data_IF_105059753535
#
_entry.id   IF_105059753535
#
_cell.length_a   1.000
_cell.length_b   1.000
_cell.length_c   1.000
_cell.angle_alpha   90.00
_cell.angle_beta   90.00
_cell.angle_gamma   90.00
#
_symmetry.space_group_name_H-M   'P 1'
#
loop_
_entity.id
_entity.type
_entity.pdbx_description
1 polymer ?
#
# COMPACT_ATOMS: atom_id res chain seq x y z
N UNK A 1 -29.30 -1.63 -31.88
CA UNK A 1 -28.54 -3.10 -31.66
C UNK A 1 -27.75 -3.06 -30.37
N UNK A 2 -27.25 -1.58 -29.92
CA UNK A 2 -26.50 -1.14 -28.90
C UNK A 2 -26.30 -1.85 -27.92
N UNK A 3 -27.97 -2.06 -27.30
CA UNK A 3 -28.22 -2.14 -25.88
C UNK A 3 -28.41 -3.54 -25.72
N UNK A 4 -28.11 -4.55 -26.79
CA UNK A 4 -28.08 -5.82 -26.28
C UNK A 4 -27.13 -6.79 -26.24
N UNK A 5 -25.78 -5.79 -27.08
CA UNK A 5 -24.75 -6.55 -26.54
C UNK A 5 -24.05 -6.12 -24.49
N UNK A 6 -24.16 -5.21 -24.26
CA UNK A 6 -23.84 -4.69 -22.82
C UNK A 6 -24.71 -6.10 -21.64
N UNK A 7 -26.13 -6.22 -21.90
CA UNK A 7 -26.68 -7.74 -21.29
C UNK A 7 -26.15 -8.45 -21.39
N UNK A 8 -25.34 -9.30 -22.67
CA UNK A 8 -24.78 -10.66 -22.07
C UNK A 8 -23.28 -10.37 -21.71
N UNK A 9 -22.97 -9.06 -21.59
CA UNK A 9 -21.14 -9.26 -20.95
C UNK A 9 -21.85 -8.96 -19.37
N UNK A 10 -22.75 -8.26 -19.27
CA UNK A 10 -22.92 -8.32 -17.35
C UNK A 10 -23.15 -9.56 -17.41
N UNK A 11 -24.09 -10.82 -17.74
CA UNK A 11 -24.68 -11.88 -17.56
C UNK A 11 -23.63 -12.82 -17.48
N UNK A 12 -22.99 -12.89 -18.20
CA UNK A 12 -21.70 -13.81 -18.49
C UNK A 12 -20.61 -13.23 -17.13
N UNK A 13 -20.46 -11.96 -16.81
CA UNK A 13 -19.29 -11.50 -15.69
C UNK A 13 -20.00 -12.23 -14.59
N UNK A 14 -21.67 -11.82 -14.83
CA UNK A 14 -22.33 -12.69 -12.95
C UNK A 14 -22.21 -14.47 -12.66
N UNK A 15 -22.18 -14.86 -13.86
CA UNK A 15 -22.45 -16.65 -14.19
C UNK A 15 -21.13 -16.74 -13.68
N UNK A 16 -20.08 -16.48 -14.10
CA UNK A 16 -18.55 -16.53 -14.09
C UNK A 16 -18.31 -16.58 -13.05
N UNK A 17 -18.01 -15.53 -12.02
CA UNK A 17 -17.76 -15.11 -10.63
C UNK A 17 -18.28 -15.90 -9.59
N UNK A 18 -19.15 -16.68 -9.91
CA UNK A 18 -20.13 -17.73 -9.01
C UNK A 18 -19.01 -19.39 -8.75
N UNK A 19 -18.15 -19.12 -9.78
CA UNK A 19 -17.96 -20.54 -9.95
C UNK A 19 -16.16 -20.60 -9.87
N UNK A 20 -15.41 -19.43 -9.52
CA UNK A 20 -13.80 -19.60 -9.14
C UNK A 20 -13.78 -18.59 -8.33
N UNK A 21 -14.39 -19.04 -7.11
CA UNK A 21 -13.82 -18.88 -5.38
C UNK A 21 -14.14 -20.28 -4.72
N UNK A 22 -13.39 -20.72 -3.95
CA UNK A 22 -13.11 -21.10 -3.41
C UNK A 22 -13.29 -20.36 -1.88
N UNK A 23 -14.62 -19.51 -2.05
CA UNK A 23 -14.88 -19.06 -0.43
C UNK A 23 -14.18 -19.73 0.49
N UNK A 24 -13.47 -18.87 1.37
CA UNK A 24 -13.40 -19.53 3.13
C UNK A 24 -14.83 -19.61 3.30
N UNK A 25 -15.05 -21.12 4.30
CA UNK A 25 -16.36 -21.11 5.27
C UNK A 25 -16.35 -20.16 5.81
N UNK A 26 -17.83 -19.53 5.64
CA UNK A 26 -18.27 -18.46 6.84
C UNK A 26 -17.99 -18.66 8.27
N UNK A 27 -17.78 -19.94 8.52
CA UNK A 27 -17.24 -20.00 10.03
C UNK A 27 -15.81 -19.67 10.53
N UNK A 28 -15.23 -19.90 10.10
CA UNK A 28 -13.68 -19.66 10.52
C UNK A 28 -13.06 -18.10 10.82
N UNK A 29 -13.50 -16.98 9.97
CA UNK A 29 -13.30 -15.53 9.46
C UNK A 29 -13.79 -14.97 11.25
N UNK A 30 -15.04 -15.15 11.74
CA UNK A 30 -15.12 -14.42 12.96
C UNK A 30 -14.62 -15.17 14.28
N UNK A 31 -14.58 -16.47 14.01
CA UNK A 31 -13.01 -17.15 15.27
C UNK A 31 -11.36 -16.42 15.08
N UNK A 32 -11.08 -16.69 13.54
CA UNK A 32 -9.98 -16.38 13.43
C UNK A 32 -9.60 -14.24 13.78
N UNK A 33 -10.64 -13.58 13.70
CA UNK A 33 -10.86 -12.26 13.92
C UNK A 33 -10.87 -12.42 15.64
N UNK A 34 -11.34 -12.91 16.27
CA UNK A 34 -11.91 -13.33 17.70
C UNK A 34 -10.46 -13.47 18.15
N UNK A 35 -9.59 -14.74 17.88
CA UNK A 35 -8.52 -14.83 18.39
C UNK A 35 -7.43 -13.66 18.31
N UNK A 36 -7.34 -13.15 16.65
CA UNK A 36 -6.22 -12.16 16.35
C UNK A 36 -6.63 -10.96 17.72
N UNK A 37 -7.49 -10.71 18.02
CA UNK A 37 -7.87 -9.38 18.81
C UNK A 37 -7.77 -9.48 20.27
N UNK A 38 -7.49 -10.51 20.72
CA UNK A 38 -6.71 -11.11 22.06
C UNK A 38 -5.52 -11.31 21.92
N UNK A 39 -4.79 -12.03 20.65
CA UNK A 39 -3.15 -11.66 20.94
C UNK A 39 -3.17 -9.90 20.69
N UNK A 40 -3.54 -9.50 19.85
CA UNK A 40 -3.50 -8.34 19.63
C UNK A 40 -3.42 -7.35 21.21
N UNK A 41 -4.48 -7.70 22.05
CA UNK A 41 -4.75 -7.04 23.58
C UNK A 41 -3.50 -7.83 24.23
N UNK A 42 -3.04 -8.98 24.09
CA UNK A 42 -2.53 -9.41 24.90
C UNK A 42 -0.55 -7.98 24.98
N UNK A 43 -0.29 -8.61 23.10
CA UNK A 43 0.70 -8.29 22.88
C UNK A 43 0.79 -6.44 22.98
N UNK A 44 -0.02 -5.59 22.99
CA UNK A 44 -0.20 -4.25 22.91
C UNK A 44 -0.26 -4.09 24.78
N UNK A 45 -0.66 -4.99 25.32
CA UNK A 45 0.04 -4.98 26.95
C UNK A 45 1.27 -5.11 27.41
N UNK A 46 2.27 -5.70 26.55
CA UNK A 46 3.17 -6.49 26.52
C UNK A 46 3.18 -7.59 27.49
N UNK A 47 2.13 -8.13 27.27
CA UNK A 47 2.27 -9.68 27.90
C UNK A 47 2.51 -10.79 27.03
N UNK A 48 4.00 -10.51 26.97
CA UNK A 48 4.42 -11.82 25.64
C UNK A 48 4.45 -13.27 26.43
N UNK A 49 4.02 -13.39 27.19
CA UNK A 49 3.87 -14.80 28.14
C UNK A 49 2.23 -15.47 27.21
N UNK A 50 1.65 -14.60 27.65
CA UNK A 50 -0.03 -14.73 26.46
C UNK A 50 -0.05 -14.79 25.31
N UNK A 51 0.73 -13.81 24.61
CA UNK A 51 0.59 -13.20 23.08
C UNK A 51 1.89 -14.60 22.60
N UNK A 52 2.63 -15.44 23.07
CA UNK A 52 3.24 -16.33 22.72
C UNK A 52 2.19 -17.51 22.59
N UNK A 53 1.73 -17.85 23.49
CA UNK A 53 0.58 -18.75 23.96
C UNK A 53 -0.87 -18.74 22.56
N UNK A 54 -1.20 -17.43 22.57
CA UNK A 54 -2.17 -17.24 21.72
C UNK A 54 -1.94 -17.21 20.32
N UNK A 55 -0.21 -16.46 19.93
CA UNK A 55 0.20 -17.01 18.71
C UNK A 55 0.23 -18.23 18.15
N UNK A 56 0.86 -19.28 19.02
CA UNK A 56 1.05 -20.76 18.81
C UNK A 56 -0.57 -21.59 18.64
N UNK A 57 -1.44 -20.64 19.63
CA UNK A 57 -2.69 -21.47 19.51
C UNK A 57 -3.30 -21.17 17.84
N UNK A 58 -3.28 -19.70 17.51
CA UNK A 58 -3.91 -18.93 16.46
C UNK A 58 -3.09 -20.17 14.68
N UNK A 59 -1.45 -20.18 15.20
CA UNK A 59 -0.82 -20.61 13.91
C UNK A 59 -1.49 -21.94 13.74
N UNK A 60 -1.33 -23.25 14.38
CA UNK A 60 -2.18 -24.54 14.98
C UNK A 60 -3.35 -24.33 14.41
N UNK A 61 -4.39 -22.96 14.12
CA UNK A 61 -5.66 -23.24 14.26
C UNK A 61 -6.12 -22.83 12.85
N UNK A 62 -5.11 -21.94 12.20
CA UNK A 62 -5.19 -21.24 11.09
C UNK A 62 -4.14 -21.00 10.28
N UNK A 63 -3.67 -22.30 9.86
CA UNK A 63 -2.21 -22.85 9.22
C UNK A 63 -2.55 -21.88 7.66
N UNK A 64 -3.16 -21.43 6.93
CA UNK A 64 -3.97 -21.41 5.43
C UNK A 64 -4.33 -19.34 5.80
N UNK A 65 -4.18 -19.33 7.23
CA UNK A 65 -4.69 -17.72 7.32
C UNK A 65 -3.89 -16.73 6.64
N UNK A 66 -4.26 -15.21 6.16
CA UNK A 66 -3.78 -14.46 5.41
C UNK A 66 -2.89 -13.62 6.87
N UNK A 67 -3.48 -14.12 7.90
CA UNK A 67 -2.84 -13.19 9.17
C UNK A 67 -1.23 -14.11 9.91
N UNK A 68 -1.46 -15.39 9.55
CA UNK A 68 -0.46 -16.00 10.02
C UNK A 68 1.01 -15.48 9.78
N UNK A 69 1.64 -14.75 8.63
CA UNK A 69 3.18 -14.13 8.90
C UNK A 69 3.00 -13.06 10.03
N UNK A 70 1.75 -12.42 10.00
CA UNK A 70 1.76 -11.19 10.90
C UNK A 70 1.98 -11.82 12.70
N UNK A 71 0.76 -13.03 12.73
CA UNK A 71 0.66 -14.02 14.32
C UNK A 71 2.55 -14.68 14.25
N UNK A 72 2.93 -14.87 13.56
CA UNK A 72 3.95 -15.86 13.63
C UNK A 72 5.06 -14.63 13.90
N UNK A 73 5.32 -13.51 13.41
CA UNK A 73 6.61 -12.64 13.85
C UNK A 73 5.96 -12.12 15.27
N UNK A 74 4.54 -12.00 15.62
CA UNK A 74 4.51 -11.56 17.28
C UNK A 74 4.83 -12.40 18.09
N UNK A 75 4.30 -14.03 17.33
CA UNK A 75 4.99 -14.96 18.27
C UNK A 75 6.28 -15.30 18.44
N UNK A 76 6.99 -15.08 17.40
CA UNK A 76 8.95 -15.26 17.41
C UNK A 76 9.39 -13.75 18.30
N UNK A 77 8.53 -12.27 17.89
CA UNK A 77 8.77 -11.48 18.93
C UNK A 77 8.97 -11.59 20.54
N UNK A 78 7.55 -12.45 20.60
CA UNK A 78 7.02 -12.55 22.13
C UNK A 78 8.03 -14.01 22.80
N UNK A 79 8.48 -14.80 21.64
CA UNK A 79 9.48 -16.24 22.21
C UNK A 79 10.74 -15.56 22.78
N UNK A 80 11.27 -14.82 21.81
CA UNK A 80 12.75 -13.76 22.59
C UNK A 80 12.16 -12.99 23.94
N UNK A 81 11.10 -12.08 24.35
CA UNK A 81 10.95 -11.64 25.49
C UNK A 81 10.60 -12.02 26.62
N UNK A 82 10.38 -13.65 26.43
CA UNK A 82 10.14 -14.55 27.47
C UNK A 82 11.04 -15.89 27.53
N UNK A 83 12.28 -15.75 26.57
CA UNK A 83 13.30 -16.74 26.79
C UNK A 83 12.36 -18.31 25.98
N UNK A 84 11.61 -18.29 25.23
CA UNK A 84 10.62 -19.42 24.49
C UNK A 84 11.34 -19.55 23.26
N UNK A 85 11.29 -20.66 22.63
CA UNK A 85 11.94 -21.36 20.94
C UNK A 85 10.76 -20.14 20.50
N UNK A 86 11.61 -19.54 19.31
CA UNK A 86 10.52 -19.39 18.51
C UNK A 86 10.64 -20.35 17.28
N UNK A 87 11.10 -21.79 17.50
CA UNK A 87 11.44 -22.34 16.09
C UNK A 87 9.96 -22.51 15.44
N UNK A 88 8.75 -22.89 16.28
CA UNK A 88 7.76 -23.30 15.80
C UNK A 88 7.20 -22.73 14.79
N UNK A 89 7.15 -21.06 15.10
CA UNK A 89 6.64 -19.88 14.11
C UNK A 89 7.29 -20.24 12.88
N UNK A 90 8.76 -20.00 12.70
CA UNK A 90 9.72 -20.09 11.71
C UNK A 90 8.71 -21.53 10.84
N UNK A 91 8.69 -22.64 11.12
CA UNK A 91 8.21 -23.98 10.85
C UNK A 91 6.78 -23.67 10.00
N UNK A 92 5.87 -23.18 10.78
CA UNK A 92 4.85 -22.96 11.24
C UNK A 92 5.09 -22.05 9.47
N UNK A 93 5.64 -20.62 9.11
CA UNK A 93 5.50 -20.35 7.95
C UNK A 93 6.26 -21.18 6.39
N UNK A 94 7.58 -22.00 6.57
CA UNK A 94 8.02 -22.61 6.11
C UNK A 94 7.15 -23.27 5.13
N UNK A 95 5.72 -23.61 6.03
CA UNK A 95 4.40 -24.64 5.02
C UNK A 95 3.59 -23.68 4.79
N UNK A 96 3.45 -22.33 4.87
CA UNK A 96 2.61 -21.30 4.31
C UNK A 96 3.34 -21.29 2.76
N UNK A 97 2.09 -20.39 1.86
CA UNK A 97 2.27 -20.02 0.60
C UNK A 97 1.83 -18.71 0.53
N UNK A 98 2.05 -17.51 0.89
CA UNK A 98 0.73 -16.45 0.94
C UNK A 98 2.36 -15.12 1.42
N UNK A 99 1.61 -14.01 0.72
CA UNK A 99 2.33 -12.71 1.30
C UNK A 99 2.72 -12.42 2.54
N UNK A 100 3.77 -11.58 3.00
CA UNK A 100 4.15 -11.13 3.89
C UNK A 100 5.39 -12.59 4.70
N UNK A 101 5.51 -13.85 4.57
CA UNK A 101 6.34 -14.99 5.27
C UNK A 101 7.79 -14.41 4.94
N UNK A 102 8.19 -14.01 3.56
CA UNK A 102 9.84 -13.81 3.62
C UNK A 102 10.23 -12.44 3.90
N UNK A 103 9.13 -11.21 4.72
CA UNK A 103 9.72 -10.46 5.33
C UNK A 103 10.14 -11.12 6.90
N UNK A 104 9.15 -11.85 7.31
CA UNK A 104 9.11 -12.29 8.63
C UNK A 104 10.35 -13.47 9.03
N UNK A 105 10.38 -14.08 7.74
CA UNK A 105 11.72 -15.37 8.41
C UNK A 105 12.82 -14.55 8.06
N UNK A 106 13.09 -13.18 7.66
CA UNK A 106 14.66 -12.72 7.29
C UNK A 106 14.50 -11.41 8.85
N UNK A 107 13.59 -11.89 9.47
CA UNK A 107 13.62 -10.77 10.60
C UNK A 107 14.52 -11.58 11.73
N UNK A 108 15.51 -10.22 11.92
CA UNK A 108 16.43 -11.08 12.87
C UNK A 108 16.19 -10.02 14.37
N UNK A 109 15.36 -11.19 15.25
CA UNK A 109 14.94 -10.61 16.91
C UNK A 109 15.90 -10.47 17.94
N UNK A 110 17.12 -10.60 17.65
CA UNK A 110 18.06 -10.05 18.71
C UNK A 110 18.29 -8.68 17.95
N UNK A 111 18.34 -8.56 17.02
CA UNK A 111 18.98 -6.89 16.28
C UNK A 111 18.05 -6.05 16.36
N UNK A 112 16.58 -6.55 16.78
CA UNK A 112 15.45 -5.63 16.59
C UNK A 112 15.54 -4.03 16.82
N UNK A 113 15.05 -3.46 15.48
CA UNK A 113 15.28 -2.62 14.94
C UNK A 113 14.80 -1.37 16.30
N UNK A 114 15.90 -0.46 16.80
CA UNK A 114 15.68 0.28 17.61
C UNK A 114 15.31 1.47 17.40
N UNK A 115 14.20 2.08 17.68
CA UNK A 115 13.55 3.00 17.09
C UNK A 115 15.00 4.42 17.34
N UNK A 116 15.62 4.49 16.32
CA UNK A 116 16.26 5.35 16.22
C UNK A 116 15.91 6.60 14.60
N UNK A 117 15.42 7.53 15.17
CA UNK A 117 15.05 8.67 14.19
C UNK A 117 16.75 9.63 14.06
N UNK A 118 16.53 9.31 12.65
CA UNK A 118 17.96 10.58 12.22
C UNK A 118 17.33 11.63 11.32
N UNK A 119 17.29 13.20 11.97
CA UNK A 119 16.33 13.79 11.05
C UNK A 119 15.65 14.11 12.15
N UNK A 120 14.85 15.53 11.10
CA UNK A 120 13.77 16.35 12.28
C UNK A 120 12.51 15.59 10.67
N UNK A 121 11.39 15.37 12.00
CA UNK A 121 10.12 14.82 11.39
C UNK A 121 9.30 16.19 10.66
N UNK A 122 9.91 17.41 10.79
CA UNK A 122 9.54 18.73 9.89
C UNK A 122 10.54 18.79 8.50
N UNK A 123 10.53 17.72 8.45
CA UNK A 123 11.82 17.40 7.11
C UNK A 123 10.93 17.90 6.02
N UNK A 124 11.37 18.22 4.32
CA UNK A 124 10.43 18.02 3.38
C UNK A 124 10.06 16.37 2.62
N UNK A 125 11.67 15.79 2.99
CA UNK A 125 11.42 14.22 2.62
C UNK A 125 11.78 13.41 3.56
N UNK A 126 10.57 12.98 3.81
CA UNK A 126 10.51 11.93 5.17
C UNK A 126 11.06 10.17 4.45
N UNK A 127 12.27 9.53 4.73
CA UNK A 127 12.12 8.23 4.36
C UNK A 127 11.70 7.42 5.92
N UNK A 128 10.71 6.64 5.49
CA UNK A 128 10.57 5.49 6.29
C UNK A 128 11.59 4.49 6.39
N UNK A 129 12.28 3.75 7.41
CA UNK A 129 13.64 2.95 6.82
C UNK A 129 12.66 1.62 7.15
N UNK A 130 11.91 1.01 6.00
CA UNK A 130 11.73 -0.12 5.57
C UNK A 130 12.83 -0.55 4.31
N UNK A 131 12.49 -1.56 3.70
CA UNK A 131 13.46 -1.97 2.81
C UNK A 131 13.17 -1.47 1.08
N UNK A 132 14.50 -1.14 1.21
CA UNK A 132 14.68 -0.03 0.03
C UNK A 132 14.74 1.33 0.39
N UNK A 133 14.16 2.10 1.20
CA UNK A 133 13.58 3.49 1.46
C UNK A 133 15.49 3.99 2.12
N UNK A 134 16.53 3.22 2.50
CA UNK A 134 17.67 3.79 2.41
C UNK A 134 18.42 4.10 1.77
N UNK A 135 18.47 3.23 1.11
CA UNK A 135 18.88 3.25 -0.64
C UNK A 135 18.00 4.53 -1.40
N UNK A 136 17.10 4.76 -1.40
CA UNK A 136 16.45 5.82 -2.06
C UNK A 136 16.73 7.23 -1.35
N UNK A 137 17.23 7.03 -0.39
CA UNK A 137 17.43 8.54 0.44
C UNK A 137 19.23 8.47 -0.14
N UNK A 138 19.81 7.96 -0.26
CA UNK A 138 21.78 7.88 -0.39
C UNK A 138 21.66 8.23 -1.57
N UNK A 139 20.72 7.38 -2.49
CA UNK A 139 20.78 8.02 -3.97
C UNK A 139 20.57 9.54 -4.43
N UNK A 140 19.50 9.75 -3.95
CA UNK A 140 18.99 11.17 -3.83
C UNK A 140 19.94 12.29 -3.25
N UNK A 141 20.61 11.87 -2.41
CA UNK A 141 21.45 12.87 -1.57
C UNK A 141 22.63 13.27 -2.70
N UNK A 142 23.20 11.91 -2.92
CA UNK A 142 24.56 11.63 -3.63
C UNK A 142 24.16 12.09 -5.08
N UNK A 143 22.87 11.84 -5.28
CA UNK A 143 22.73 12.45 -6.64
C UNK A 143 22.52 14.07 -7.23
N UNK A 144 22.44 14.89 -5.84
CA UNK A 144 21.94 16.37 -5.54
C UNK A 144 20.71 16.47 -6.01
N UNK A 145 20.09 15.12 -5.86
CA UNK A 145 18.60 15.19 -6.11
C UNK A 145 17.75 16.34 -5.21
N UNK A 146 18.10 16.37 -3.42
CA UNK A 146 17.46 16.60 -2.26
C UNK A 146 18.74 16.97 -1.61
N UNK A 147 18.73 17.13 -0.58
CA UNK A 147 19.85 18.26 0.41
C UNK A 147 19.85 17.35 1.63
N UNK A 148 20.58 16.31 2.06
CA UNK A 148 20.77 15.63 3.18
C UNK A 148 20.59 16.35 4.51
N UNK A 149 19.89 18.16 4.78
CA UNK A 149 19.50 18.69 5.57
C UNK A 149 18.05 18.46 5.88
N UNK A 150 17.27 18.89 4.19
CA UNK A 150 15.72 18.54 3.98
C UNK A 150 15.24 16.96 4.35
N UNK A 151 15.93 16.13 4.84
CA UNK A 151 15.51 14.76 5.06
C UNK A 151 15.54 14.42 6.26
N UNK A 152 14.54 13.29 6.48
CA UNK A 152 14.87 12.62 7.68
C UNK A 152 14.38 11.16 7.53
N UNK A 153 15.19 10.31 8.32
CA UNK A 153 14.96 8.46 8.02
C UNK A 153 14.60 8.21 9.66
N UNK A 154 12.74 7.68 9.10
CA UNK A 154 12.50 7.49 10.54
C UNK A 154 11.86 6.24 10.46
N UNK A 155 12.68 5.60 11.66
CA UNK A 155 12.47 3.97 12.33
C UNK A 155 11.22 3.85 12.73
N UNK A 156 10.35 2.99 11.87
CA UNK A 156 8.44 3.07 12.02
C UNK A 156 8.35 2.07 13.20
N UNK A 157 9.90 1.15 13.51
CA UNK A 157 9.63 0.06 14.61
C UNK A 157 9.51 -1.40 13.87
N UNK A 158 9.32 -2.29 14.82
CA UNK A 158 9.29 -3.64 13.98
C UNK A 158 8.20 -4.15 13.94
N UNK A 159 6.94 -3.70 14.32
CA UNK A 159 5.33 -3.73 14.25
C UNK A 159 4.94 -3.53 12.97
N UNK A 160 5.36 -1.97 12.26
CA UNK A 160 5.47 -1.47 10.88
C UNK A 160 5.33 -2.48 10.05
N UNK A 161 6.85 -2.95 10.16
CA UNK A 161 8.11 -3.46 9.67
C UNK A 161 7.10 -4.94 8.81
N UNK A 162 6.70 -5.56 9.94
CA UNK A 162 6.13 -7.19 10.01
C UNK A 162 5.29 -7.63 9.88
N UNK A 163 3.85 -6.75 10.16
CA UNK A 163 2.64 -6.77 10.28
C UNK A 163 1.69 -6.22 8.88
N UNK A 164 2.36 -6.67 7.94
CA UNK A 164 1.85 -6.31 6.45
C UNK A 164 0.54 -7.11 6.10
N UNK A 165 0.40 -7.95 7.20
CA UNK A 165 -1.21 -8.27 6.64
C UNK A 165 -1.92 -8.22 7.91
N UNK A 166 -2.92 -7.02 8.56
CA UNK A 166 -3.29 -7.32 10.03
C UNK A 166 -4.57 -6.56 9.85
N UNK A 167 -5.21 -6.54 10.90
CA UNK A 167 -6.91 -5.74 10.79
C UNK A 167 -6.19 -4.24 10.85
N UNK A 168 -6.75 -3.38 10.05
CA UNK A 168 -6.46 -1.46 10.07
C UNK A 168 -6.77 -0.84 11.70
N UNK A 169 -8.37 -1.41 12.45
CA UNK A 169 -8.18 -0.62 13.46
C UNK A 169 -7.49 -1.48 14.82
N UNK A 170 -6.94 -2.37 14.23
CA UNK A 170 -6.04 -3.16 15.27
C UNK A 170 -4.37 -2.42 15.07
N UNK A 171 -3.95 -1.77 13.58
CA UNK A 171 -2.63 -1.34 12.93
C UNK A 171 -2.23 -0.17 13.87
N UNK A 172 -3.40 0.59 13.85
CA UNK A 172 -3.14 2.11 13.83
C UNK A 172 -2.67 2.23 15.14
N UNK A 173 -2.75 1.15 16.35
CA UNK A 173 -1.84 1.40 17.18
C UNK A 173 -0.39 1.40 17.59
N UNK A 174 0.33 1.21 16.19
CA UNK A 174 1.74 1.14 16.25
C UNK A 174 1.86 2.13 14.76
N UNK A 175 0.86 3.35 14.68
CA UNK A 175 1.14 4.10 13.29
C UNK A 175 1.60 5.32 14.39
N UNK A 176 2.16 5.62 15.41
CA UNK A 176 2.51 6.79 16.34
C UNK A 176 3.95 7.04 15.59
N UNK A 177 4.92 6.03 15.16
CA UNK A 177 5.89 6.53 14.60
C UNK A 177 5.62 7.51 13.34
N UNK A 178 4.92 7.51 12.32
CA UNK A 178 4.72 8.25 11.31
C UNK A 178 3.56 9.39 11.60
N UNK A 179 3.36 9.32 12.92
CA UNK A 179 2.44 10.66 12.90
C UNK A 179 3.26 11.82 13.32
N UNK A 180 2.68 13.44 13.03
CA UNK A 180 3.07 14.58 13.56
C UNK A 180 4.35 14.82 11.93
N UNK A 181 3.87 13.79 10.90
CA UNK A 181 4.99 14.69 10.06
C UNK A 181 4.89 15.87 9.13
N UNK A 182 5.90 16.72 8.62
CA UNK A 182 5.35 17.93 8.16
C UNK A 182 4.41 17.76 6.89
N UNK A 183 3.35 18.83 6.81
CA UNK A 183 2.46 19.04 5.69
C UNK A 183 3.19 19.16 5.00
N UNK A 184 2.77 18.51 3.81
CA UNK A 184 3.32 19.00 2.60
C UNK A 184 4.58 17.81 2.56
N UNK A 185 5.15 16.69 3.07
CA UNK A 185 6.43 16.39 3.00
C UNK A 185 6.39 15.18 2.10
N UNK A 186 7.32 14.70 1.21
CA UNK A 186 7.16 13.45 0.23
C UNK A 186 7.74 12.34 1.18
N UNK A 187 6.75 11.20 1.69
CA UNK A 187 7.16 10.12 1.94
C UNK A 187 7.93 8.87 1.30
N UNK A 188 8.70 8.38 1.27
CA UNK A 188 9.61 6.93 1.06
C UNK A 188 8.66 6.18 1.40
N UNK A 189 8.68 5.18 1.51
CA UNK A 189 8.42 3.51 2.15
C UNK A 189 9.07 2.32 1.71
N UNK A 190 9.90 2.75 0.50
CA UNK A 190 11.03 1.84 -0.28
C UNK A 190 10.09 0.64 -0.95
N UNK A 191 9.47 -0.36 -0.53
CA UNK A 191 9.16 -1.76 -1.36
C UNK A 191 7.30 -1.28 -1.26
N UNK A 192 6.57 -1.85 -2.07
CA UNK A 192 4.90 -1.65 -2.18
C UNK A 192 4.85 -2.55 -1.60
N UNK A 193 5.14 -3.36 -0.98
CA UNK A 193 4.37 -4.01 0.39
C UNK A 193 3.74 -3.07 1.32
N UNK A 194 4.35 -2.14 1.62
CA UNK A 194 4.11 -0.80 2.71
C UNK A 194 3.20 0.44 2.15
N UNK A 195 2.57 -0.08 0.73
CA UNK A 195 1.79 1.20 0.00
C UNK A 195 0.69 1.47 1.06
N UNK A 196 -0.14 0.55 1.32
CA UNK A 196 -0.95 0.54 2.86
C UNK A 196 -0.63 1.79 3.57
N UNK A 197 0.55 2.10 3.86
CA UNK A 197 0.97 3.52 4.75
C UNK A 197 0.48 4.30 4.18
N UNK A 198 0.60 4.96 2.87
CA UNK A 198 -0.71 6.06 2.34
C UNK A 198 -1.77 6.13 3.00
N UNK A 199 -3.00 5.25 3.80
CA UNK A 199 -3.81 5.74 3.93
C UNK A 199 -3.44 6.54 5.52
N UNK A 200 -2.61 5.94 6.03
CA UNK A 200 -2.02 6.57 7.30
C UNK A 200 -1.84 7.77 7.42
N UNK A 201 -1.28 8.72 6.04
CA UNK A 201 -0.31 9.87 6.05
C UNK A 201 -2.07 10.41 5.52
N UNK A 202 -3.02 10.07 4.64
CA UNK A 202 -4.58 10.60 4.25
C UNK A 202 -4.89 10.92 5.59
N UNK A 203 -5.47 10.13 5.90
CA UNK A 203 -5.98 10.51 7.45
C UNK A 203 -6.11 11.44 8.22
N UNK A 204 -4.47 12.43 7.84
CA UNK A 204 -4.10 13.42 8.98
C UNK A 204 -4.81 14.51 8.04
N UNK A 205 -4.96 14.62 6.97
CA UNK A 205 -5.48 15.51 6.55
C UNK A 205 -6.94 15.94 6.50
N UNK A 206 -7.55 17.17 7.19
CA UNK A 206 -8.34 17.73 7.51
C UNK A 206 -9.25 18.58 6.14
N UNK A 207 -8.50 19.13 5.10
CA UNK A 207 -9.44 20.24 4.35
C UNK A 207 -9.87 19.24 3.48
N UNK A 208 -10.77 19.04 2.46
CA UNK A 208 -11.17 18.55 1.33
C UNK A 208 -10.56 17.84 0.20
N UNK A 209 -9.72 16.76 0.12
CA UNK A 209 -9.04 16.74 -0.84
C UNK A 209 -9.36 15.70 -2.56
N UNK A 210 -8.34 16.00 -2.93
CA UNK A 210 -8.83 14.62 -4.23
C UNK A 210 -7.61 13.74 -3.88
N UNK A 211 -7.25 12.10 -3.90
CA UNK A 211 -6.41 11.64 -4.04
C UNK A 211 -6.25 11.38 -5.48
N UNK A 212 -5.01 11.42 -5.65
CA UNK A 212 -4.31 10.87 -7.03
C UNK A 212 -3.28 10.25 -6.94
N UNK A 213 -3.70 8.33 -7.33
CA UNK A 213 -2.82 7.33 -7.29
C UNK A 213 -2.60 6.81 -8.00
N UNK A 214 -1.19 6.81 -8.44
CA UNK A 214 -0.29 6.29 -9.65
C UNK A 214 0.19 5.02 -9.44
N UNK A 215 -0.38 3.57 -9.75
CA UNK A 215 -0.58 2.23 -9.69
C UNK A 215 -0.68 1.45 -10.98
N UNK A 216 -0.67 0.16 -10.92
CA UNK A 216 -0.94 -0.75 -11.94
C UNK A 216 -1.69 -1.67 -11.20
N UNK A 217 -2.06 -1.48 -9.75
CA UNK A 217 -2.80 -2.35 -9.16
C UNK A 217 -4.00 -1.19 -8.64
N UNK A 218 -5.57 -1.56 -8.37
CA UNK A 218 -6.90 -0.81 -7.79
C UNK A 218 -6.36 -0.53 -6.39
N UNK A 219 -5.84 -1.30 -5.56
CA UNK A 219 -5.10 -1.54 -4.39
C UNK A 219 -6.95 -1.39 -3.49
N UNK A 220 -7.94 -2.01 -4.11
CA UNK A 220 -9.51 -1.89 -3.89
C UNK A 220 -10.01 -3.06 -3.17
N UNK A 221 -8.76 -3.93 -3.09
CA UNK A 221 -9.97 -5.63 -2.71
C UNK A 221 -10.87 -5.51 -1.84
N UNK A 222 -12.25 -6.37 -2.23
CA UNK A 222 -13.32 -6.02 -1.18
C UNK A 222 -12.60 -7.06 -0.41
N UNK A 223 -13.44 -6.47 1.13
CA UNK A 223 -12.76 -7.13 2.44
C UNK A 223 -14.54 -7.80 2.33
N UNK A 224 -14.25 -8.85 2.52
CA UNK A 224 -14.75 -9.82 3.02
C UNK A 224 -13.86 -10.81 4.52
N UNK A 225 -12.79 -10.80 4.56
CA UNK A 225 -11.93 -10.90 5.34
C UNK A 225 -11.35 -9.57 6.06
N UNK A 226 -11.36 -9.21 7.17
CA UNK A 226 -10.80 -8.03 7.79
C UNK A 226 -9.07 -7.28 7.71
N UNK A 227 -9.16 -8.33 6.34
CA UNK A 227 -7.32 -7.94 6.20
C UNK A 227 -7.06 -6.56 5.17
N UNK A 228 -6.10 -5.48 6.12
CA UNK A 228 -5.74 -4.61 5.41
C UNK A 228 -4.24 -4.80 4.98
N UNK A 229 -3.60 -4.62 3.94
CA UNK A 229 -2.89 -4.34 3.52
C UNK A 229 -2.07 -3.65 1.88
N UNK A 230 -1.57 -3.45 1.62
CA UNK A 230 -1.11 -2.75 0.40
C UNK A 230 -2.07 -3.03 -1.06
N UNK A 231 -2.61 -4.10 -1.14
CA UNK A 231 -3.40 -4.10 -1.90
C UNK A 231 -4.93 -4.05 -1.69
N UNK A 232 -5.59 -3.10 -0.50
CA UNK A 232 -6.63 -3.24 0.21
C UNK A 232 -6.80 -1.68 0.59
N UNK A 233 -6.18 -1.11 0.94
CA UNK A 233 -5.95 0.38 1.25
C UNK A 233 -6.68 1.54 0.79
N UNK A 234 -6.98 1.38 -0.42
CA UNK A 234 -7.66 2.79 -1.64
C UNK A 234 -9.49 2.58 -0.89
N UNK A 235 -10.16 1.22 -0.51
CA UNK A 235 -11.19 1.44 0.20
C UNK A 235 -11.70 2.30 1.09
N UNK A 236 -10.49 1.91 2.17
CA UNK A 236 -10.57 2.41 3.62
C UNK A 236 -10.28 3.95 3.73
N UNK A 237 -9.53 4.38 2.63
CA UNK A 237 -9.50 5.35 2.76
C UNK A 237 -10.46 6.19 1.77
N UNK A 238 -10.65 5.81 0.97
CA UNK A 238 -12.44 6.17 0.08
C UNK A 238 -13.08 6.82 1.05
N UNK A 239 -13.53 5.86 2.08
CA UNK A 239 -14.53 5.72 3.46
C UNK A 239 -14.56 7.54 4.23
N UNK A 240 -13.27 8.32 3.72
CA UNK A 240 -13.02 9.30 4.59
C UNK A 240 -13.80 10.12 4.05
N UNK A 241 -14.62 11.19 5.13
CA UNK A 241 -15.41 12.59 4.80
C UNK A 241 -14.74 13.64 3.98
N UNK A 242 -13.70 13.63 3.85
CA UNK A 242 -12.76 14.32 3.84
C UNK A 242 -12.39 14.26 2.10
N UNK A 243 -12.17 13.04 1.85
CA UNK A 243 -12.21 12.83 0.51
C UNK A 243 -13.06 12.93 -1.14
N UNK A 244 -13.21 13.50 -1.53
CA UNK A 244 -14.19 14.18 -2.26
C UNK A 244 -13.89 13.55 -3.73
N UNK A 245 -12.95 12.96 -4.41
CA UNK A 245 -12.34 12.41 -5.75
C UNK A 245 -11.42 11.26 -5.21
N UNK A 246 -11.11 10.15 -6.22
CA UNK A 246 -10.11 9.60 -6.31
C UNK A 246 -9.79 9.29 -8.06
N UNK A 247 -8.49 9.43 -8.58
CA UNK A 247 -8.30 9.34 -9.03
C UNK A 247 -7.20 8.28 -9.41
N UNK A 248 -7.75 7.21 -10.25
CA UNK A 248 -6.67 5.80 -9.92
C UNK A 248 -5.73 5.81 -11.46
N UNK A 249 -4.78 6.12 -11.95
CA UNK A 249 -3.94 6.40 -12.80
C UNK A 249 -2.81 5.02 -12.90
N UNK A 250 -2.93 4.62 -14.09
CA UNK A 250 -1.54 3.25 -14.89
C UNK A 250 -2.03 2.21 -14.56
N UNK A 251 -4.01 1.80 -13.80
CA UNK A 251 -4.41 0.12 -14.08
C UNK A 251 -4.08 -0.53 -15.09
N UNK A 252 -3.08 -1.66 -14.67
CA UNK A 252 -2.29 -2.42 -15.56
C UNK A 252 -3.78 -3.72 -15.73
N UNK A 253 -4.58 -3.68 -17.18
CA UNK A 253 -5.10 -4.56 -17.41
C UNK A 253 -4.91 -5.59 -18.46
N UNK A 254 -4.05 -6.09 -18.88
CA UNK A 254 -3.23 -7.20 -19.64
C UNK A 254 -2.62 -8.21 -18.46
N UNK A 255 -2.23 -7.82 -17.60
CA UNK A 255 -2.38 -9.10 -16.51
C UNK A 255 -3.59 -9.93 -15.79
N UNK A 256 -3.52 -10.98 -15.50
CA UNK A 256 -4.45 -11.68 -14.94
C UNK A 256 -5.17 -10.80 -13.80
N UNK A 257 -4.45 -10.16 -12.96
CA UNK A 257 -4.94 -9.22 -12.02
C UNK A 257 -6.69 -8.86 -12.72
N UNK A 258 -6.73 -9.11 -13.48
CA UNK A 258 -8.00 -8.75 -14.53
C UNK A 258 -9.32 -9.24 -13.58
N UNK A 259 -8.99 -10.41 -13.15
CA UNK A 259 -10.02 -10.85 -12.18
C UNK A 259 -10.34 -10.49 -11.16
N UNK A 260 -9.87 -9.63 -10.15
CA UNK A 260 -9.24 -8.78 -8.98
C UNK A 260 -10.01 -7.22 -9.53
N UNK A 261 -9.98 -7.01 -10.94
CA UNK A 261 -10.23 -5.96 -11.52
C UNK A 261 -11.52 -5.39 -11.84
N UNK A 262 -12.53 -6.22 -12.37
CA UNK A 262 -13.81 -6.42 -13.31
C UNK A 262 -14.73 -6.66 -12.44
N UNK A 263 -15.20 -7.02 -11.18
CA UNK A 263 -16.15 -6.78 -10.31
C UNK A 263 -16.81 -5.94 -9.60
N UNK A 264 -16.28 -4.71 -9.16
CA UNK A 264 -16.22 -3.78 -8.23
C UNK A 264 -16.65 -2.50 -8.83
N UNK A 265 -18.15 -2.17 -8.10
CA UNK A 265 -18.99 -0.58 -8.11
C UNK A 265 -17.72 -0.14 -7.39
N UNK A 266 -17.17 0.31 -8.11
CA UNK A 266 -15.96 2.12 -7.22
C UNK A 266 -17.26 3.02 -6.93
N UNK A 267 -17.00 3.32 -5.82
CA UNK A 267 -18.13 4.67 -5.41
C UNK A 267 -17.90 5.90 -6.78
N UNK A 268 -19.44 6.11 -6.58
CA UNK A 268 -19.20 7.30 -8.28
C UNK A 268 -18.54 8.10 -8.07
N UNK A 269 -17.58 8.94 -7.22
CA UNK A 269 -16.64 9.66 -7.63
C UNK A 269 -15.46 9.58 -7.67
N UNK A 270 -15.11 7.84 -8.52
CA UNK A 270 -13.71 7.51 -8.54
C UNK A 270 -13.65 7.63 -9.88
N UNK A 271 -12.12 7.79 -10.23
CA UNK A 271 -12.07 7.78 -12.16
C UNK A 271 -11.24 7.01 -12.23
N UNK A 272 -11.27 5.99 -12.94
CA UNK A 272 -9.77 5.10 -13.01
C UNK A 272 -9.39 5.64 -14.91
N UNK A 273 -8.10 5.26 -15.18
CA UNK A 273 -7.29 5.78 -15.91
C UNK A 273 -6.26 4.45 -16.27
N UNK A 274 -6.91 3.84 -16.97
CA UNK A 274 -6.20 2.27 -17.27
C UNK A 274 -5.03 2.38 -18.72
N UNK A 275 -4.31 1.21 -18.50
CA UNK A 275 -3.57 1.05 -19.81
C UNK A 275 -3.68 -0.83 -19.76
N UNK A 276 -3.37 -0.83 -21.23
CA UNK A 276 -3.41 -2.09 -21.67
C UNK A 276 -4.57 -2.69 -22.62
N UNK A 277 -5.16 -3.70 -22.27
CA UNK A 277 -6.37 -4.25 -23.96
C UNK A 277 -7.33 -4.46 -23.32
N UNK A 278 -7.94 -4.41 -22.35
CA UNK A 278 -9.34 -4.71 -21.78
C UNK A 278 -10.21 -3.26 -21.98
N UNK A 279 -11.28 -3.74 -22.32
CA UNK A 279 -12.21 -2.33 -22.76
C UNK A 279 -12.34 -1.41 -21.90
N UNK A 280 -12.89 0.37 -21.81
CA UNK A 280 -13.08 1.14 -21.04
C UNK A 280 -14.42 0.98 -20.81
N UNK A 281 -14.95 0.87 -19.57
CA UNK A 281 -16.11 0.85 -19.17
C UNK A 281 -16.91 1.96 -18.44
N UNK A 282 -17.90 2.21 -19.22
CA UNK A 282 -18.98 3.03 -18.77
C UNK A 282 -20.39 3.06 -18.16
N UNK A 283 -20.79 2.98 -17.14
CA UNK A 283 -21.75 2.32 -16.47
C UNK A 283 -22.21 3.47 -14.58
N UNK A 284 -23.27 4.31 -15.44
CA UNK A 284 -23.97 5.72 -14.97
C UNK A 284 -22.65 6.36 -14.15
N UNK A 285 -22.67 6.98 -13.13
CA UNK A 285 -21.06 7.44 -12.43
C UNK A 285 -19.76 6.95 -12.41
N UNK A 286 -19.58 5.55 -12.94
CA UNK A 286 -18.55 5.24 -12.78
C UNK A 286 -18.10 5.24 -14.20
N UNK A 287 -16.78 5.73 -13.99
CA UNK A 287 -15.59 6.03 -15.12
C UNK A 287 -14.32 5.42 -15.44
N UNK A 288 -14.23 4.07 -15.81
CA UNK A 288 -13.06 3.75 -16.18
C UNK A 288 -12.59 4.04 -17.96
N UNK A 289 -11.26 4.66 -18.01
CA UNK A 289 -10.93 5.36 -19.63
C UNK A 289 -9.91 4.64 -19.63
N UNK A 290 -9.35 4.88 -21.01
CA UNK A 290 -7.87 4.46 -21.32
C UNK A 290 -7.30 5.86 -20.59
N UNK A 291 -5.97 5.52 -20.64
CA UNK A 291 -5.10 6.62 -20.00
C UNK A 291 -5.17 7.87 -20.93
N UNK A 292 -4.82 7.09 -22.39
CA UNK A 292 -4.76 7.87 -23.24
C UNK A 292 -6.16 8.92 -23.83
N UNK A 293 -7.41 8.58 -23.04
CA UNK A 293 -8.12 9.34 -23.08
C UNK A 293 -8.89 10.39 -22.05
N UNK A 294 -7.74 10.51 -20.90
CA UNK A 294 -7.65 11.31 -19.81
C UNK A 294 -8.08 13.19 -20.31
N UNK A 295 -8.85 13.42 -19.64
CA UNK A 295 -8.85 14.99 -19.64
C UNK A 295 -7.66 15.73 -19.61
N UNK A 296 -7.30 17.12 -20.12
CA UNK A 296 -5.96 17.53 -19.34
C UNK A 296 -6.43 19.08 -19.45
N UNK A 297 -6.51 19.75 -18.37
CA UNK A 297 -5.62 19.42 -17.26
C UNK A 297 -7.03 18.68 -16.72
N UNK A 298 -6.77 17.62 -15.72
CA UNK A 298 -7.40 16.24 -14.84
C UNK A 298 -8.62 17.07 -14.23
N UNK A 299 -9.54 16.56 -14.45
CA UNK A 299 -11.34 17.33 -13.54
C UNK A 299 -10.86 17.06 -12.19
N UNK A 300 -10.05 18.04 -11.16
CA UNK A 300 -10.08 17.69 -9.57
C UNK A 300 -11.12 18.85 -9.12
N UNK A 301 -11.92 18.25 -8.12
CA UNK A 301 -12.76 19.21 -7.62
C UNK A 301 -12.49 19.91 -6.22
N UNK A 302 -10.93 19.69 -5.82
CA UNK A 302 -10.68 20.10 -4.90
C UNK A 302 -9.35 21.03 -4.82
N UNK A 303 -9.16 22.32 -4.42
CA UNK A 303 -7.67 22.85 -4.39
C UNK A 303 -6.63 22.04 -3.57
N UNK A 304 -6.72 20.96 -2.60
CA UNK A 304 -5.97 20.23 -2.26
C UNK A 304 -5.70 19.07 -2.74
N UNK A 305 -4.61 18.55 -3.35
CA UNK A 305 -4.43 17.37 -3.60
C UNK A 305 -3.49 16.19 -2.96
N UNK A 306 -3.87 14.94 -2.80
CA UNK A 306 -2.97 14.34 -2.06
C UNK A 306 -2.36 13.09 -3.87
N UNK A 307 -0.69 13.14 -3.52
CA UNK A 307 -0.40 12.57 -4.58
C UNK A 307 0.52 11.23 -4.01
N UNK A 308 0.17 9.72 -4.45
CA UNK A 308 0.49 8.62 -4.03
C UNK A 308 1.07 7.75 -5.41
N UNK A 309 2.03 7.58 -5.24
CA UNK A 309 3.09 6.79 -6.29
C UNK A 309 3.66 5.20 -6.08
N UNK A 310 3.00 4.21 -6.59
CA UNK A 310 3.64 2.98 -6.55
C UNK A 310 4.08 3.03 -8.03
N UNK A 311 5.69 2.81 -7.72
CA UNK A 311 6.21 2.83 -9.17
C UNK A 311 6.13 1.68 -10.04
N UNK A 312 5.43 0.50 -9.61
CA UNK A 312 5.28 -0.73 -10.53
C UNK A 312 4.44 -0.42 -11.46
N UNK A 313 3.45 0.88 -11.57
CA UNK A 313 3.05 1.55 -12.59
C UNK A 313 3.52 1.83 -13.93
N UNK A 314 4.83 1.51 -13.73
CA UNK A 314 6.23 2.31 -14.69
C UNK A 314 6.03 0.91 -15.51
N UNK A 315 6.45 0.79 -16.95
CA UNK A 315 7.30 0.07 -18.17
C UNK A 315 7.92 -1.02 -17.37
N UNK A 316 8.73 -1.75 -17.31
CA UNK A 316 10.24 -2.48 -17.02
C UNK A 316 11.24 -1.94 -17.09
N UNK A 317 11.37 -1.19 -18.50
CA UNK A 317 12.35 -0.40 -18.81
C UNK A 317 12.67 0.60 -17.31
N UNK A 318 11.93 1.43 -16.36
CA UNK A 318 12.28 2.49 -15.67
C UNK A 318 12.24 1.75 -14.21
N UNK A 319 11.61 0.76 -13.92
CA UNK A 319 11.83 0.06 -12.59
C UNK A 319 11.61 -1.33 -12.86
N UNK A 320 12.33 -1.64 -11.40
CA UNK A 320 12.44 -3.06 -11.32
C UNK A 320 10.94 -3.30 -9.76
N UNK A 321 10.09 -4.14 -10.23
CA UNK A 321 9.40 -3.96 -8.95
C UNK A 321 8.90 -5.67 -8.30
N UNK A 322 8.19 -5.89 -7.31
CA UNK A 322 7.65 -7.03 -6.73
C UNK A 322 6.59 -7.51 -7.32
N UNK A 323 5.89 -6.61 -7.55
CA UNK A 323 4.26 -6.58 -7.58
C UNK A 323 3.97 -6.50 -9.28
N UNK A 324 5.60 -6.64 -9.74
CA UNK A 324 5.43 -7.05 -11.34
C UNK A 324 4.88 -5.45 -11.78
N UNK A 325 5.66 -5.10 -13.31
CA UNK A 325 5.22 -3.61 -13.52
C UNK A 325 4.26 -3.85 -14.37
N UNK A 326 3.68 -2.06 -14.38
CA UNK A 326 2.64 -2.12 -14.89
C UNK A 326 3.22 -1.45 -16.52
N UNK A 327 2.59 -0.53 -17.06
CA UNK A 327 2.58 0.32 -19.07
C UNK A 327 3.23 1.39 -18.51
N UNK A 328 3.16 2.09 -17.41
CA UNK A 328 2.84 3.87 -17.56
C UNK A 328 4.63 3.97 -18.19
N UNK A 329 4.96 4.91 -18.75
CA UNK A 329 6.11 5.77 -19.28
C UNK A 329 6.52 6.75 -18.06
N UNK A 330 7.91 6.88 -17.77
CA UNK A 330 7.81 7.71 -16.45
C UNK A 330 7.76 9.46 -16.92
N UNK A 331 7.73 9.61 -18.16
CA UNK A 331 7.23 11.11 -18.98
C UNK A 331 6.20 11.18 -18.77
N UNK A 332 4.73 9.80 -18.84
CA UNK A 332 3.17 10.12 -18.84
C UNK A 332 3.14 10.75 -17.42
N UNK A 333 4.11 9.71 -16.42
CA UNK A 333 3.53 10.00 -14.56
C UNK A 333 4.10 11.47 -14.58
N UNK A 334 5.06 11.79 -14.55
CA UNK A 334 5.86 13.55 -14.09
C UNK A 334 5.29 14.41 -15.12
N UNK A 335 4.67 14.26 -16.36
CA UNK A 335 3.98 14.90 -17.08
C UNK A 335 2.24 14.95 -16.18
N UNK A 336 1.57 14.51 -15.60
CA UNK A 336 0.40 14.40 -15.60
C UNK A 336 0.71 14.94 -13.62
N UNK A 337 1.71 14.67 -13.01
CA UNK A 337 2.38 15.43 -11.86
C UNK A 337 2.42 16.96 -12.31
N UNK A 338 3.06 17.17 -12.95
CA UNK A 338 3.55 18.65 -13.17
C UNK A 338 2.30 19.58 -13.64
N UNK A 339 1.08 18.99 -14.21
CA UNK A 339 -0.10 19.81 -14.58
C UNK A 339 -0.92 19.51 -13.58
N UNK A 340 -0.64 18.44 -12.77
CA UNK A 340 -1.49 19.01 -11.58
C UNK A 340 -1.20 19.83 -10.55
N UNK A 341 0.23 20.32 -10.32
CA UNK A 341 1.09 21.03 -9.41
C UNK A 341 0.76 22.55 -10.19
N UNK A 342 0.23 22.66 -11.34
CA UNK A 342 0.11 23.87 -11.89
C UNK A 342 -1.23 24.70 -11.35
N UNK A 343 -2.25 23.87 -11.01
CA UNK A 343 -3.64 24.23 -10.90
C UNK A 343 -3.88 24.11 -9.56
N UNK A 344 -3.74 23.36 -8.85
CA UNK A 344 -3.71 22.44 -7.44
C UNK A 344 -2.58 22.73 -5.76
N UNK A 345 -2.86 22.32 -4.96
CA UNK A 345 -2.11 22.32 -4.18
C UNK A 345 -1.36 21.02 -3.65
N UNK A 346 -0.11 20.43 -4.09
CA UNK A 346 0.21 19.42 -2.96
C UNK A 346 -0.34 19.59 -1.71
N UNK A 347 -0.91 18.73 -0.71
CA UNK A 347 -0.82 18.83 0.48
C UNK A 347 0.16 17.72 1.03
N UNK A 348 0.74 16.98 0.57
CA UNK A 348 1.21 15.50 1.26
C UNK A 348 1.39 14.36 -0.25
N UNK A 349 2.68 13.95 -0.42
CA UNK A 349 2.60 12.75 -1.03
C UNK A 349 3.50 11.37 -0.96
N UNK A 350 3.73 10.32 -1.43
CA UNK A 350 4.27 9.36 -1.43
C UNK A 350 4.49 8.32 -2.07
N UNK A 351 5.76 7.97 -2.37
CA UNK A 351 6.54 7.33 -3.55
C UNK A 351 6.78 5.64 -2.95
N UNK A 352 6.67 4.98 -3.26
CA UNK A 352 6.88 3.24 -2.92
C UNK A 352 7.18 2.55 -4.23
N UNK A 353 6.90 1.25 -4.06
CA UNK A 353 7.08 0.72 -5.57
C UNK A 353 8.28 -0.62 -6.05
N UNK A 354 9.55 -0.03 -5.59
CA UNK A 354 10.70 -0.31 -5.69
C UNK A 354 10.96 -1.95 -4.86
N UNK A 355 11.87 -2.53 -5.64
CA UNK A 355 12.08 -4.41 -5.02
C UNK A 355 13.43 -3.88 -3.58
N UNK A 356 13.21 -4.62 -2.87
CA UNK A 356 14.06 -4.13 -1.60
C UNK A 356 14.98 -3.79 -1.32
N UNK A 357 15.60 -4.06 -2.68
CA UNK A 357 17.40 -3.62 -2.87
C UNK A 357 17.42 -3.12 -4.37
N UNK A 358 17.00 -1.46 -4.59
CA UNK A 358 16.50 -0.93 -6.14
C UNK A 358 17.53 -0.45 -6.80
N UNK A 359 17.57 -1.16 -7.93
CA UNK A 359 18.68 -0.85 -9.22
C UNK A 359 18.48 0.83 -9.08
N UNK A 360 19.39 0.80 -10.17
CA UNK A 360 20.55 1.94 -10.35
C UNK A 360 19.26 2.58 -11.34
N UNK A 361 18.71 1.86 -12.59
CA UNK A 361 17.38 2.48 -13.33
C UNK A 361 16.33 3.28 -12.61
N UNK A 362 16.14 1.86 -11.11
CA UNK A 362 14.98 2.44 -10.38
C UNK A 362 14.77 3.86 -10.01
N UNK A 363 16.21 3.73 -9.08
CA UNK A 363 16.75 5.03 -8.67
C UNK A 363 16.64 6.26 -9.30
N UNK A 364 16.84 6.58 -10.51
CA UNK A 364 16.96 7.03 -11.95
C UNK A 364 15.48 7.50 -11.75
N UNK A 365 14.56 6.57 -12.29
CA UNK A 365 13.20 6.74 -12.40
C UNK A 365 12.61 7.38 -10.82
N UNK A 366 12.67 7.23 -9.84
CA UNK A 366 12.36 7.72 -8.50
C UNK A 366 12.81 9.18 -8.56
N UNK A 367 13.77 9.60 -8.62
CA UNK A 367 14.95 10.71 -8.79
C UNK A 367 13.74 11.68 -9.46
N UNK A 368 13.31 11.45 -10.65
CA UNK A 368 12.78 12.10 -11.32
C UNK A 368 11.15 12.49 -10.88
N UNK A 369 10.55 11.47 -10.45
CA UNK A 369 9.03 11.73 -9.55
C UNK A 369 9.33 12.31 -8.28
N UNK A 370 10.67 12.28 -7.42
CA UNK A 370 10.43 12.90 -6.30
C UNK A 370 10.95 14.39 -6.49
N UNK A 371 11.46 15.00 -7.74
CA UNK A 371 11.29 16.26 -8.11
C UNK A 371 9.87 16.85 -8.89
N UNK A 372 9.27 15.82 -9.43
CA UNK A 372 7.93 16.36 -9.63
C UNK A 372 7.14 16.92 -8.87
N UNK A 373 6.64 15.87 -7.90
CA UNK A 373 5.94 15.90 -6.66
C UNK A 373 6.55 17.32 -5.80
N UNK A 374 7.48 17.57 -5.75
CA UNK A 374 8.10 18.51 -4.52
C UNK A 374 7.46 19.86 -4.53
N UNK A 375 6.52 19.77 -3.64
CA UNK A 375 5.75 21.78 -3.22
C UNK A 375 6.81 22.35 -3.66
N UNK A 376 6.90 23.82 -4.59
CA UNK A 376 7.81 24.68 -4.74
C UNK A 376 7.63 25.65 -3.21
N UNK A 377 8.21 25.85 -2.63
CA UNK A 377 8.74 26.98 -1.75
C UNK A 377 8.68 28.01 -1.89
N UNK A 378 7.14 28.81 -2.43
CA UNK A 378 6.97 29.71 -2.87
C UNK A 378 6.21 31.02 -1.29
#
# INVERSE_FOLDING_TARGET
MIFIRNLSLALVVFVTGFLCSASPRLGDGAAEAGQLGLLHKAYAAADYGRSYDLAKEFALNFKRSAYLPSVAWIGVKSAVETGKSGLFFAEALEGFDGHGKNQVLKYDPVKGHRRTVSGDKDAAYVFVDLPGAAAQRDYLIENNVISAGDCALVDPGDEIRNLLRYPDVLLKDFMAPLAGLKKGAVCFYGSGNYHHLARYLIQNIKSEVTVVVFDAHTDYRLGGDALFDCGSWVRPMMEQPNIKKVILIGINTEKKWFYENHSYRFPEDALILQKGDAPSVYTGKFRRLRLGNMESPLNIPTKDVYISVDMDLLEEAYATTDWGNGKVSLDQVVSIIESIKKEHRIVGSDICGLADEPDAKSLRSLARIALAVKEDIF
#
